data_IF_004067734810
#
_entry.id   IF_004067734810
#
_cell.length_a   1.000
_cell.length_b   1.000
_cell.length_c   1.000
_cell.angle_alpha   90.00
_cell.angle_beta   90.00
_cell.angle_gamma   90.00
#
_symmetry.space_group_name_H-M   'P 1'
#
loop_
_entity.id
_entity.type
_entity.pdbx_description
1 polymer ?
#
# COMPACT_ATOMS: atom_id res chain seq x y z
N UNK A 1 -18.17 10.25 -31.45
CA UNK A 1 -17.46 11.59 -30.53
C UNK A 1 -16.16 11.50 -30.47
N UNK A 2 -15.40 12.26 -30.68
CA UNK A 2 -13.75 12.01 -30.51
C UNK A 2 -13.31 11.77 -29.02
N UNK A 3 -13.09 10.56 -28.98
CA UNK A 3 -12.66 10.13 -27.40
C UNK A 3 -12.26 11.34 -26.59
N UNK A 4 -12.56 11.59 -25.34
CA UNK A 4 -12.05 12.56 -24.19
C UNK A 4 -10.73 12.37 -23.89
N UNK A 5 -9.78 13.16 -24.33
CA UNK A 5 -8.33 12.64 -23.51
C UNK A 5 -8.15 12.83 -22.12
N UNK A 6 -7.92 12.09 -21.47
CA UNK A 6 -7.48 12.35 -19.97
C UNK A 6 -6.02 12.17 -20.06
N UNK A 7 -5.14 13.22 -18.92
CA UNK A 7 -3.92 13.02 -18.15
C UNK A 7 -3.74 11.86 -16.99
N UNK A 8 -2.59 11.09 -16.95
CA UNK A 8 -2.39 10.45 -16.03
C UNK A 8 -1.38 10.24 -15.20
N UNK A 9 -1.48 10.45 -13.83
CA UNK A 9 -0.12 10.46 -12.94
C UNK A 9 -0.29 9.22 -12.10
N UNK A 10 0.75 8.45 -12.24
CA UNK A 10 0.99 7.03 -12.36
C UNK A 10 2.33 6.79 -11.80
N UNK A 11 2.20 5.88 -10.37
CA UNK A 11 3.13 5.38 -9.93
C UNK A 11 3.23 4.19 -9.51
N UNK A 12 4.00 3.32 -9.32
CA UNK A 12 4.13 1.69 -8.64
C UNK A 12 3.50 0.79 -9.47
N UNK A 13 3.36 -0.64 -8.93
CA UNK A 13 2.44 -1.72 -10.09
C UNK A 13 1.06 -1.33 -10.23
N UNK A 14 0.74 -0.82 -9.21
CA UNK A 14 -1.26 -0.02 -9.09
C UNK A 14 -1.44 0.86 -10.56
N UNK A 15 -0.27 1.73 -10.49
CA UNK A 15 -0.38 2.46 -12.14
C UNK A 15 0.26 1.87 -12.80
N UNK A 16 0.83 1.22 -13.19
CA UNK A 16 1.62 0.47 -14.15
C UNK A 16 -0.23 -0.81 -14.92
N UNK A 17 -0.42 -1.33 -13.81
CA UNK A 17 -1.81 -2.33 -14.04
C UNK A 17 -2.84 -1.49 -14.94
N UNK A 18 -3.12 -0.11 -14.16
CA UNK A 18 -4.24 0.79 -14.94
C UNK A 18 -3.76 0.98 -16.28
N UNK A 19 -1.96 1.22 -16.17
CA UNK A 19 -2.12 2.07 -17.69
C UNK A 19 -2.07 0.92 -18.76
N UNK A 20 -2.02 -0.06 -18.31
CA UNK A 20 -1.79 -1.53 -19.63
C UNK A 20 -3.01 -2.08 -19.63
N UNK A 21 -3.88 -1.68 -18.80
CA UNK A 21 -5.55 -2.11 -18.68
C UNK A 21 -6.41 -1.28 -19.53
N UNK A 22 -6.10 0.25 -19.51
CA UNK A 22 -6.52 1.02 -19.84
C UNK A 22 -6.26 1.37 -21.66
N UNK A 23 -5.05 0.97 -21.45
CA UNK A 23 -4.41 1.30 -23.59
C UNK A 23 -4.99 -0.09 -23.79
N UNK A 24 -5.16 -1.48 -23.15
CA UNK A 24 -5.81 -2.99 -23.89
C UNK A 24 -7.40 -2.15 -24.00
N UNK A 25 -7.93 -1.83 -23.41
CA UNK A 25 -9.37 -1.53 -23.82
C UNK A 25 -9.82 -0.22 -24.77
N UNK A 26 -9.23 0.85 -24.53
CA UNK A 26 -9.20 2.36 -24.88
C UNK A 26 -8.21 1.90 -26.26
N UNK A 27 -7.08 2.18 -26.19
CA UNK A 27 -5.93 2.24 -27.42
C UNK A 27 -5.20 3.42 -26.51
N UNK A 28 -4.37 4.13 -27.56
CA UNK A 28 -3.16 5.05 -26.99
C UNK A 28 -4.14 6.77 -27.13
N UNK A 29 -5.19 6.43 -27.60
CA UNK A 29 -6.13 7.69 -28.26
C UNK A 29 -6.77 8.37 -26.92
N UNK A 30 -6.89 7.49 -25.50
CA UNK A 30 -7.50 7.90 -24.53
C UNK A 30 -6.58 8.61 -23.79
N UNK A 31 -5.09 8.60 -24.04
CA UNK A 31 -4.15 9.53 -23.56
C UNK A 31 -3.95 10.30 -23.94
N UNK A 32 -3.74 11.52 -23.08
CA UNK A 32 -3.24 12.89 -23.16
C UNK A 32 -1.65 13.05 -23.54
N UNK A 33 -1.31 12.38 -21.64
CA UNK A 33 0.00 11.71 -21.67
C UNK A 33 -0.19 11.42 -20.26
N UNK A 34 0.80 10.41 -19.70
CA UNK A 34 1.25 10.33 -18.77
C UNK A 34 2.55 10.78 -17.76
N UNK A 35 2.49 10.98 -16.94
CA UNK A 35 3.21 11.49 -16.04
C UNK A 35 3.90 10.71 -14.29
N UNK A 36 5.35 10.21 -14.66
CA UNK A 36 5.29 9.34 -13.38
C UNK A 36 6.41 9.85 -12.89
N UNK A 37 6.95 9.17 -11.56
CA UNK A 37 8.56 9.84 -10.68
C UNK A 37 8.88 8.32 -10.14
N UNK A 38 10.16 8.73 -10.26
CA UNK A 38 10.91 7.50 -8.97
C UNK A 38 10.19 8.01 -7.39
N UNK A 39 9.95 6.51 -6.68
CA UNK A 39 10.34 6.51 -5.37
C UNK A 39 11.16 6.08 -4.58
N UNK A 40 12.00 6.45 -4.32
CA UNK A 40 13.07 6.13 -3.52
C UNK A 40 12.81 5.78 -1.89
N UNK A 41 11.77 5.47 -1.46
CA UNK A 41 11.11 4.72 -0.98
C UNK A 41 10.89 3.60 -0.47
N UNK A 42 10.88 2.95 -1.81
CA UNK A 42 10.09 1.53 -1.70
C UNK A 42 11.82 0.82 -3.03
N UNK A 43 11.46 -0.52 -2.71
CA UNK A 43 12.44 -1.04 -3.22
C UNK A 43 12.52 -1.78 -4.78
N UNK A 44 10.77 -1.33 -5.29
CA UNK A 44 10.74 -1.54 -6.34
C UNK A 44 9.67 -0.48 -6.82
N UNK A 45 9.69 0.69 -7.75
CA UNK A 45 8.82 1.79 -7.91
C UNK A 45 8.28 1.65 -9.24
N UNK A 46 8.44 0.55 -10.09
CA UNK A 46 8.15 0.23 -11.18
C UNK A 46 7.60 1.61 -12.36
N UNK A 47 8.51 2.35 -12.23
CA UNK A 47 9.25 3.79 -13.07
C UNK A 47 9.57 3.35 -14.58
N UNK A 48 10.50 2.40 -14.64
CA UNK A 48 11.03 2.21 -15.61
C UNK A 48 10.02 1.37 -16.82
N UNK A 49 8.98 0.40 -15.77
CA UNK A 49 8.14 -0.03 -17.01
C UNK A 49 6.89 0.79 -17.16
N UNK A 50 6.34 1.67 -16.43
CA UNK A 50 5.57 2.63 -16.99
C UNK A 50 6.30 3.69 -18.04
N UNK A 51 7.40 4.00 -17.91
CA UNK A 51 8.29 4.59 -18.72
C UNK A 51 8.36 3.47 -20.10
N UNK A 52 8.76 2.49 -19.96
CA UNK A 52 9.20 1.58 -21.43
C UNK A 52 7.95 1.63 -22.26
N UNK A 53 6.70 0.92 -21.13
CA UNK A 53 5.45 0.81 -21.88
C UNK A 53 4.78 2.16 -22.34
N UNK A 54 4.85 2.94 -22.08
CA UNK A 54 4.68 4.72 -23.11
C UNK A 54 5.37 4.62 -23.90
N UNK A 55 6.55 4.34 -24.18
CA UNK A 55 7.62 5.02 -25.41
C UNK A 55 7.07 3.59 -26.29
N UNK A 56 6.79 2.04 -25.94
CA UNK A 56 6.48 1.02 -26.91
C UNK A 56 4.86 1.25 -27.58
N UNK A 57 3.92 2.11 -26.79
CA UNK A 57 2.76 1.86 -27.72
C UNK A 57 2.46 3.45 -27.85
N UNK A 58 3.79 4.25 -28.01
CA UNK A 58 3.84 5.97 -27.99
C UNK A 58 2.64 7.08 -27.32
N UNK A 59 2.61 6.58 -26.28
CA UNK A 59 1.94 7.17 -25.28
C UNK A 59 2.86 8.47 -24.99
N UNK A 60 2.46 9.97 -24.92
CA UNK A 60 3.27 10.82 -24.48
C UNK A 60 3.77 10.97 -22.92
N UNK A 61 4.77 10.55 -22.89
CA UNK A 61 5.94 10.54 -21.39
C UNK A 61 6.26 11.25 -20.80
N UNK A 62 6.17 11.51 -19.41
CA UNK A 62 7.06 12.99 -18.65
C UNK A 62 7.40 12.45 -17.36
N UNK A 63 8.83 12.60 -17.31
CA UNK A 63 9.08 12.72 -15.70
C UNK A 63 7.86 14.25 -14.82
N UNK A 64 7.86 14.19 -13.86
CA UNK A 64 7.20 14.81 -12.81
C UNK A 64 8.14 16.04 -12.74
N UNK A 65 9.08 16.30 -13.35
CA UNK A 65 9.64 17.73 -13.47
C UNK A 65 9.34 18.19 -14.75
N UNK A 66 9.48 17.65 -15.49
CA UNK A 66 9.01 17.86 -16.67
C UNK A 66 7.26 17.82 -17.30
N UNK A 67 6.47 17.61 -16.00
CA UNK A 67 5.05 17.44 -16.24
C UNK A 67 4.46 18.65 -17.44
N UNK A 68 3.49 18.40 -18.19
CA UNK A 68 3.27 19.61 -18.96
C UNK A 68 1.93 20.52 -18.13
N UNK A 69 1.79 21.28 -18.87
CA UNK A 69 -0.07 22.50 -17.95
C UNK A 69 -1.07 21.05 -18.19
N UNK A 70 -1.51 21.08 -17.03
CA UNK A 70 -2.93 19.90 -17.11
C UNK A 70 -4.19 20.79 -17.31
N UNK A 71 -4.55 20.30 -18.92
CA UNK A 71 -5.59 21.15 -19.66
C UNK A 71 -7.04 20.29 -19.72
N UNK A 72 -6.55 19.10 -19.24
CA UNK A 72 -7.62 18.13 -20.02
C UNK A 72 -8.43 18.09 -19.10
N UNK A 73 -10.11 17.50 -19.50
CA UNK A 73 -11.07 17.64 -18.47
C UNK A 73 -11.59 16.90 -17.65
N UNK A 74 -10.58 15.35 -17.73
CA UNK A 74 -9.63 14.86 -16.50
C UNK A 74 -8.89 14.22 -15.98
N UNK A 75 -8.41 14.35 -14.62
CA UNK A 75 -6.71 13.85 -14.93
C UNK A 75 -7.18 12.50 -13.54
N UNK A 76 -6.32 11.76 -14.12
CA UNK A 76 -6.52 10.14 -13.25
C UNK A 76 -4.97 10.41 -12.06
N UNK A 77 -5.01 10.57 -10.99
CA UNK A 77 -4.00 9.91 -9.69
C UNK A 77 -3.66 8.67 -9.14
N UNK A 78 -2.97 7.67 -9.52
CA UNK A 78 -2.56 6.21 -8.97
C UNK A 78 -1.23 6.25 -8.24
N UNK A 79 -1.50 6.19 -6.69
CA UNK A 79 -0.32 6.13 -5.71
C UNK A 79 0.67 7.48 -6.16
N UNK A 80 0.14 8.56 -6.50
CA UNK A 80 0.83 9.77 -6.54
C UNK A 80 0.61 11.11 -5.42
N UNK A 81 2.40 11.06 -5.08
CA UNK A 81 2.07 11.76 -3.78
C UNK A 81 2.59 13.37 -3.48
N UNK A 82 1.91 13.97 -4.64
CA UNK A 82 2.48 15.60 -4.81
C UNK A 82 1.22 16.31 -5.59
N UNK A 83 0.99 17.20 -5.06
CA UNK A 83 0.18 18.21 -5.46
C UNK A 83 0.01 18.10 -7.61
N UNK A 84 -1.44 17.96 -8.19
CA UNK A 84 -1.40 18.16 -9.42
C UNK A 84 -2.14 19.74 -9.20
N UNK A 85 -1.45 20.63 -10.11
CA UNK A 85 -2.34 21.61 -10.47
C UNK A 85 -3.19 21.35 -12.03
N UNK A 86 -4.39 20.81 -11.79
CA UNK A 86 -5.40 20.52 -13.13
C UNK A 86 -6.52 21.50 -13.06
N UNK A 87 -6.72 21.86 -14.18
CA UNK A 87 -7.76 22.53 -14.69
C UNK A 87 -9.28 21.90 -14.74
N UNK A 88 -9.36 20.71 -14.96
CA UNK A 88 -10.46 20.02 -15.19
C UNK A 88 -10.23 19.22 -13.43
N UNK A 89 -11.51 18.13 -13.86
CA UNK A 89 -11.68 17.27 -12.73
C UNK A 89 -10.70 16.16 -12.11
N UNK A 90 -10.05 16.65 -10.91
CA UNK A 90 -8.84 15.30 -10.49
C UNK A 90 -9.48 14.28 -9.97
N UNK A 91 -9.30 13.00 -10.39
CA UNK A 91 -9.38 11.92 -9.87
C UNK A 91 -8.48 10.97 -9.39
N UNK A 92 -9.02 10.64 -7.84
CA UNK A 92 -8.09 10.33 -7.01
C UNK A 92 -8.28 8.73 -6.62
N UNK A 93 -7.09 7.62 -7.17
CA UNK A 93 -7.38 6.56 -6.62
C UNK A 93 -6.75 6.19 -5.06
N UNK A 94 -7.54 5.73 -4.20
CA UNK A 94 -7.34 5.80 -2.58
C UNK A 94 -7.34 3.79 -2.49
N UNK A 95 -6.14 3.70 -1.86
CA UNK A 95 -6.21 2.10 -1.31
C UNK A 95 -6.97 2.04 0.01
N UNK A 96 -7.74 2.39 0.15
CA UNK A 96 -9.58 1.71 0.81
C UNK A 96 -10.88 1.53 0.82
N UNK A 97 -11.53 1.42 1.32
CA UNK A 97 -13.05 1.29 1.18
C UNK A 97 -13.45 3.06 1.75
N UNK A 98 -13.37 4.02 1.60
CA UNK A 98 -14.02 5.38 1.93
C UNK A 98 -14.76 5.25 2.38
N UNK A 99 -15.85 6.11 3.23
CA UNK A 99 -14.69 6.90 4.45
C UNK A 99 -13.95 6.43 5.33
N UNK A 100 -13.73 5.19 5.25
CA UNK A 100 -12.60 4.55 6.07
C UNK A 100 -11.35 5.09 5.67
N UNK A 101 -10.65 5.01 6.66
CA UNK A 101 -8.51 5.53 5.95
C UNK A 101 -8.70 6.43 5.28
N UNK A 102 -9.12 7.17 5.68
CA UNK A 102 -8.72 8.79 4.82
C UNK A 102 -7.16 8.90 5.39
N UNK A 103 -6.59 9.42 4.58
CA UNK A 103 -5.03 9.77 4.96
C UNK A 103 -4.30 8.82 3.99
N UNK A 104 -2.85 8.59 5.01
CA UNK A 104 -1.65 8.16 4.73
C UNK A 104 -1.79 6.46 5.11
N UNK A 105 -1.24 5.56 4.00
CA UNK A 105 -0.96 4.46 3.93
C UNK A 105 -1.95 3.64 4.07
N UNK A 106 -3.27 3.58 3.66
CA UNK A 106 -4.72 3.28 4.43
C UNK A 106 -4.36 1.36 4.65
N UNK A 107 -4.34 0.87 2.85
CA UNK A 107 -3.66 -0.24 2.70
C UNK A 107 -3.03 -1.09 3.80
N UNK A 108 -1.66 -0.72 4.21
CA UNK A 108 -0.52 -0.62 5.42
C UNK A 108 -1.69 -1.17 6.37
N UNK A 109 -2.35 0.13 6.86
CA UNK A 109 -2.86 -0.12 8.20
C UNK A 109 -4.19 -0.53 8.56
N UNK A 110 -4.84 -0.89 7.04
CA UNK A 110 -6.03 -1.80 6.72
C UNK A 110 -5.54 -3.34 7.21
N UNK A 111 -4.09 -3.40 6.67
CA UNK A 111 -3.75 -4.74 7.14
C UNK A 111 -3.49 -5.15 8.77
N UNK A 112 -2.64 -4.31 8.98
CA UNK A 112 -2.39 -4.61 10.90
C UNK A 112 -3.95 -4.33 11.40
N UNK A 113 -4.73 -3.89 11.13
CA UNK A 113 -5.94 -3.62 12.12
C UNK A 113 -6.42 -5.60 11.52
N UNK A 114 -6.39 -6.35 10.27
CA UNK A 114 -6.80 -7.44 9.95
C UNK A 114 -8.28 -6.97 9.54
N UNK A 115 -8.58 -5.96 8.99
CA UNK A 115 -9.41 -5.86 8.20
C UNK A 115 -10.27 -7.25 7.32
N UNK A 116 -11.53 -7.93 7.13
CA UNK A 116 -11.98 -8.75 6.56
C UNK A 116 -11.52 -8.84 4.75
N UNK A 117 -11.99 -7.37 4.60
CA UNK A 117 -12.01 -6.64 3.37
C UNK A 117 -11.09 -6.03 2.72
N UNK A 118 -10.09 -5.68 1.52
CA UNK A 118 -9.73 -4.96 1.16
C UNK A 118 -9.83 -4.29 -0.04
N UNK A 119 -9.66 -2.68 -0.88
CA UNK A 119 -10.21 -2.61 -1.84
C UNK A 119 -9.32 -1.29 -2.45
N UNK A 120 -10.35 -0.21 -3.51
CA UNK A 120 -9.89 1.07 -3.41
C UNK A 120 -11.17 1.83 -3.90
N UNK A 121 -11.11 3.05 -3.97
CA UNK A 121 -12.05 4.10 -3.85
C UNK A 121 -11.78 5.27 -4.98
N UNK A 122 -12.23 5.46 -6.07
CA UNK A 122 -11.90 6.80 -6.75
C UNK A 122 -13.19 7.12 -6.64
N UNK A 123 -12.21 8.77 -6.53
CA UNK A 123 -12.94 9.98 -5.63
C UNK A 123 -12.50 11.49 -6.60
N UNK A 124 -13.35 12.53 -6.52
CA UNK A 124 -13.25 13.57 -6.83
C UNK A 124 -12.05 14.56 -5.84
N UNK A 125 -10.86 14.99 -6.43
CA UNK A 125 -10.03 15.87 -5.48
C UNK A 125 -11.14 16.79 -4.74
N UNK A 126 -10.44 17.14 -3.55
CA UNK A 126 -10.87 18.30 -2.85
C UNK A 126 -9.78 19.05 -2.20
N UNK A 127 -10.36 20.04 -1.61
CA UNK A 127 -9.08 20.25 -0.99
C UNK A 127 -8.60 20.24 0.31
N UNK A 128 -9.57 19.07 0.94
CA UNK A 128 -9.20 18.27 2.44
C UNK A 128 -9.26 16.96 2.18
N UNK A 129 -8.11 16.19 2.15
CA UNK A 129 -7.12 15.15 1.60
C UNK A 129 -8.60 13.66 2.07
N UNK A 130 -8.88 12.86 0.90
CA UNK A 130 -9.65 12.27 0.59
C UNK A 130 -11.28 12.49 1.06
N UNK A 131 -11.65 13.74 0.98
CA UNK A 131 -13.13 14.05 1.19
C UNK A 131 -13.88 14.38 0.45
N UNK A 132 -14.02 14.31 -0.59
CA UNK A 132 -14.06 14.44 -1.91
C UNK A 132 -14.91 13.34 -2.20
N UNK A 133 -16.17 13.63 -3.28
CA UNK A 133 -17.38 12.85 -3.51
C UNK A 133 -16.66 11.66 -3.91
N UNK A 134 -17.19 10.46 -3.92
CA UNK A 134 -16.85 8.55 -3.93
C UNK A 134 -17.38 8.57 -5.45
N UNK A 135 -16.73 8.22 -6.59
CA UNK A 135 -17.33 7.85 -8.16
C UNK A 135 -17.36 6.23 -8.24
N UNK A 136 -16.71 5.71 -7.33
CA UNK A 136 -16.75 4.18 -7.01
C UNK A 136 -15.70 3.56 -6.56
N UNK A 137 -15.97 2.38 -5.83
CA UNK A 137 -15.06 1.89 -5.50
C UNK A 137 -15.18 -0.15 -5.66
N UNK A 138 -14.38 -0.48 -5.64
CA UNK A 138 -14.00 -2.50 -5.70
C UNK A 138 -13.42 -2.99 -4.67
N UNK A 139 -13.78 -3.87 -4.08
CA UNK A 139 -13.45 -4.76 -2.78
C UNK A 139 -13.03 -6.32 -3.03
N UNK A 140 -12.20 -6.99 -1.73
CA UNK A 140 -12.34 -8.45 -2.16
C UNK A 140 -12.58 -8.57 -0.32
N UNK A 141 -12.94 -9.75 -0.16
CA UNK A 141 -12.50 -10.21 0.92
C UNK A 141 -11.17 -10.92 1.03
N UNK A 142 -10.69 -10.67 2.16
CA UNK A 142 -9.19 -11.19 2.27
C UNK A 142 -8.96 -12.31 3.92
N UNK A 143 -8.28 -13.43 3.32
CA UNK A 143 -7.80 -13.85 4.73
C UNK A 143 -6.31 -13.98 5.09
N UNK A 144 -6.09 -13.85 6.65
CA UNK A 144 -4.49 -13.63 7.36
C UNK A 144 -4.54 -15.13 7.12
N UNK A 145 -2.86 -15.53 7.19
CA UNK A 145 -2.10 -14.24 7.41
C UNK A 145 -1.56 -13.93 6.22
N UNK A 146 -1.12 -12.27 5.41
CA UNK A 146 -1.42 -12.04 4.43
C UNK A 146 -0.46 -10.75 4.76
N UNK A 147 0.62 -10.84 3.39
CA UNK A 147 1.72 -9.71 3.17
C UNK A 147 1.20 -8.76 2.18
N UNK A 148 1.82 -7.60 2.37
CA UNK A 148 1.31 -6.14 1.69
C UNK A 148 1.46 -5.93 0.53
N UNK A 149 2.89 -7.47 -0.44
CA UNK A 149 3.06 -7.15 -1.48
C UNK A 149 2.11 -8.14 -2.44
N UNK A 150 1.56 -9.34 -1.62
CA UNK A 150 0.38 -10.50 -1.98
C UNK A 150 -1.27 -9.44 -1.83
N UNK A 151 -1.09 -8.23 -0.73
CA UNK A 151 -2.00 -7.42 -1.11
C UNK A 151 -2.60 -6.45 -2.20
N UNK A 152 -1.07 -6.01 -2.24
CA UNK A 152 -1.31 -4.96 -3.54
C UNK A 152 -1.33 -6.07 -4.62
N UNK A 153 -0.73 -7.22 -4.78
CA UNK A 153 -1.35 -7.99 -6.43
C UNK A 153 -2.64 -8.13 -6.23
N UNK A 154 -3.19 -8.75 -5.57
CA UNK A 154 -4.81 -8.67 -5.29
C UNK A 154 -5.72 -7.14 -5.66
N UNK A 155 -5.17 -6.24 -5.12
CA UNK A 155 -5.82 -4.79 -5.27
C UNK A 155 -5.15 -3.69 -6.50
N UNK A 156 -4.42 -4.24 -6.90
CA UNK A 156 -4.05 -3.57 -8.72
C UNK A 156 -5.05 -3.92 -9.74
N UNK A 157 -5.53 -5.37 -10.13
CA UNK A 157 -6.55 -5.23 -10.66
C UNK A 157 -7.55 -4.47 -10.55
N UNK A 158 -8.22 -4.83 -9.18
CA UNK A 158 -9.38 -3.80 -8.84
C UNK A 158 -9.37 -2.24 -9.61
N UNK A 159 -7.57 -1.79 -8.76
CA UNK A 159 -7.62 -0.30 -9.57
C UNK A 159 -8.10 -0.32 -11.01
N UNK A 160 -7.45 -1.41 -12.18
CA UNK A 160 -8.32 -1.30 -13.29
C UNK A 160 -9.39 -1.14 -13.69
N UNK A 161 -9.78 -2.25 -12.90
CA UNK A 161 -11.00 -2.48 -13.37
C UNK A 161 -12.14 -1.00 -13.08
N UNK A 162 -11.72 -1.02 -11.69
CA UNK A 162 -12.40 0.62 -11.66
C UNK A 162 -12.27 1.59 -12.45
N UNK A 163 -11.07 1.86 -12.79
CA UNK A 163 -10.67 2.51 -13.80
C UNK A 163 -11.56 2.77 -15.09
N UNK A 164 -11.66 1.75 -15.70
CA UNK A 164 -12.04 0.77 -16.82
C UNK A 164 -13.69 1.48 -16.89
N UNK A 165 -14.32 1.12 -15.88
CA UNK A 165 -15.97 1.57 -15.50
C UNK A 165 -15.76 2.85 -15.92
N UNK A 166 -14.96 3.66 -15.31
CA UNK A 166 -15.30 5.07 -15.07
C UNK A 166 -15.06 5.70 -16.44
N UNK A 167 -14.25 5.36 -17.16
CA UNK A 167 -13.92 5.71 -18.40
C UNK A 167 -15.19 5.36 -19.23
N UNK A 168 -15.54 4.61 -19.45
CA UNK A 168 -16.46 3.62 -20.04
C UNK A 168 -17.92 4.30 -19.81
N UNK A 169 -18.25 4.87 -18.30
CA UNK A 169 -19.23 5.55 -18.32
C UNK A 169 -19.28 7.28 -18.75
N UNK A 170 -17.75 7.66 -18.70
CA UNK A 170 -17.32 9.31 -18.89
C UNK A 170 -17.72 8.77 -20.79
N UNK A 171 -17.01 7.99 -21.67
CA UNK A 171 -17.58 7.97 -22.99
C UNK A 171 -18.93 7.55 -23.90
N UNK A 172 -19.88 7.00 -22.82
CA UNK A 172 -20.90 6.79 -23.25
C UNK A 172 -21.79 7.95 -22.80
N UNK A 173 -21.44 8.67 -21.44
CA UNK A 173 -22.62 9.47 -20.87
C UNK A 173 -22.23 11.37 -20.97
N UNK A 174 -20.71 11.46 -21.04
CA UNK A 174 -19.74 12.71 -21.00
C UNK A 174 -19.70 12.47 -19.74
N UNK A 175 -20.20 12.31 -18.91
CA UNK A 175 -20.62 12.80 -17.27
C UNK A 175 -20.05 11.49 -16.03
N UNK A 176 -19.79 11.86 -15.22
CA UNK A 176 -18.91 10.45 -13.89
C UNK A 176 -20.02 11.30 -12.54
N UNK A 177 -20.93 9.98 -12.38
CA UNK A 177 -21.78 10.22 -11.19
C UNK A 177 -21.19 10.08 -9.71
N UNK A 178 -21.46 11.40 -9.08
CA UNK A 178 -20.75 10.81 -8.00
C UNK A 178 -22.02 11.22 -6.27
N UNK A 179 -21.05 10.83 -5.48
CA UNK A 179 -21.97 10.67 -4.35
C UNK A 179 -21.40 10.84 -2.79
N UNK A 180 -21.53 12.17 -2.01
CA UNK A 180 -20.47 12.25 -0.96
C UNK A 180 -20.62 11.27 -0.03
N UNK A 181 -19.74 11.42 0.94
CA UNK A 181 -19.22 10.75 1.78
C UNK A 181 -19.99 10.78 2.99
N UNK A 182 -20.47 9.44 3.94
CA UNK A 182 -20.96 9.28 5.19
C UNK A 182 -19.80 10.10 6.29
N UNK A 183 -19.76 11.19 6.83
CA UNK A 183 -18.96 11.79 7.58
C UNK A 183 -18.73 10.67 9.04
N UNK A 184 -19.84 10.16 9.45
CA UNK A 184 -19.50 9.69 10.84
C UNK A 184 -19.21 8.48 10.62
N UNK A 185 -18.64 7.78 9.10
CA UNK A 185 -18.21 6.66 9.12
C UNK A 185 -16.65 6.67 9.07
N UNK A 186 -16.37 7.91 8.89
CA UNK A 186 -15.35 8.24 8.65
C UNK A 186 -14.18 7.75 9.42
N UNK A 187 -12.85 7.04 9.09
CA UNK A 187 -11.91 7.33 9.92
C UNK A 187 -10.71 7.70 8.92
N UNK A 188 -9.17 7.50 9.71
CA UNK A 188 -7.91 8.48 9.31
C UNK A 188 -7.14 7.52 9.60
N UNK A 189 -6.05 7.52 8.82
CA UNK A 189 -4.76 6.38 8.59
C UNK A 189 -3.87 7.94 8.57
N UNK A 190 -2.70 7.54 9.60
CA UNK A 190 -1.53 8.71 9.09
C UNK A 190 -0.35 7.78 8.54
N UNK A 191 0.51 8.85 8.42
CA UNK A 191 1.76 8.60 7.18
C UNK A 191 2.74 7.67 8.41
N UNK A 192 3.56 6.79 7.56
CA UNK A 192 4.42 6.47 8.50
C UNK A 192 6.19 6.69 8.70
N UNK A 193 6.00 6.74 9.69
CA UNK A 193 7.83 7.24 9.78
C UNK A 193 8.71 5.93 10.05
N UNK A 194 9.93 6.16 10.68
CA UNK A 194 10.75 5.35 11.13
C UNK A 194 10.01 4.56 12.05
N UNK A 195 9.83 5.60 13.24
CA UNK A 195 9.40 5.04 14.27
C UNK A 195 7.88 3.76 14.30
N UNK A 196 7.67 4.15 13.61
CA UNK A 196 6.30 3.45 12.86
C UNK A 196 6.37 1.99 12.46
N UNK A 197 7.93 1.08 12.27
CA UNK A 197 8.02 0.31 11.49
C UNK A 197 8.89 -0.52 12.51
N UNK A 198 8.91 -0.11 14.06
CA UNK A 198 9.11 -0.75 15.40
C UNK A 198 8.24 -1.75 15.93
N UNK A 199 8.74 -3.12 15.98
CA UNK A 199 7.59 -3.68 16.51
C UNK A 199 7.38 -3.39 18.18
N UNK A 200 6.15 -3.25 18.31
CA UNK A 200 5.75 -2.99 20.06
C UNK A 200 5.33 -4.54 20.38
N UNK A 201 6.57 -5.03 21.41
CA UNK A 201 6.22 -6.50 21.90
C UNK A 201 4.99 -6.47 23.16
N UNK A 202 4.52 -5.38 23.53
CA UNK A 202 3.53 -5.04 24.14
C UNK A 202 2.39 -5.81 23.61
N UNK A 203 2.32 -5.55 22.54
CA UNK A 203 1.00 -5.79 21.60
C UNK A 203 0.66 -7.59 21.69
N UNK A 204 -0.46 -7.46 21.36
CA UNK A 204 -0.68 -9.57 21.35
C UNK A 204 0.02 -9.97 20.04
N UNK A 205 0.56 -11.10 19.83
CA UNK A 205 0.75 -11.99 19.05
C UNK A 205 0.68 -11.51 17.67
N UNK A 206 -1.02 -11.78 17.36
CA UNK A 206 -1.64 -11.50 16.22
C UNK A 206 -1.67 -10.57 15.35
N UNK A 207 -1.64 -9.23 16.53
CA UNK A 207 -1.31 -8.33 15.61
C UNK A 207 0.11 -7.94 15.13
N UNK A 208 1.00 -8.46 15.85
CA UNK A 208 2.50 -9.02 15.33
C UNK A 208 2.73 -9.45 14.33
N UNK A 209 2.16 -10.10 14.06
CA UNK A 209 2.03 -11.21 12.94
C UNK A 209 1.69 -10.33 11.66
N UNK A 210 0.67 -9.61 11.66
CA UNK A 210 -0.17 -8.92 10.76
C UNK A 210 0.79 -7.61 10.37
N UNK A 211 1.41 -7.01 11.86
CA UNK A 211 2.10 -5.85 11.49
C UNK A 211 3.54 -6.17 10.67
N UNK A 212 4.22 -7.27 10.50
CA UNK A 212 5.42 -7.91 10.03
C UNK A 212 4.80 -7.95 8.87
N UNK A 213 3.58 -9.11 8.71
CA UNK A 213 3.17 -9.13 6.72
C UNK A 213 3.15 -7.53 6.27
N UNK A 214 2.32 -6.68 6.92
CA UNK A 214 2.24 -5.42 6.30
C UNK A 214 3.13 -4.23 5.88
N UNK A 215 4.33 -4.44 7.35
CA UNK A 215 5.06 -3.51 6.58
C UNK A 215 6.25 -4.39 5.67
N UNK A 216 6.13 -4.97 5.33
CA UNK A 216 7.19 -6.26 4.62
C UNK A 216 7.12 -5.58 3.27
N UNK A 217 8.44 -6.26 2.05
CA UNK A 217 8.44 -5.93 1.37
C UNK A 217 6.86 -5.38 0.25
N UNK A 218 7.36 -4.60 -0.51
CA UNK A 218 8.25 -3.68 -0.91
C UNK A 218 8.61 -2.32 0.00
N UNK A 219 8.15 -2.41 1.44
CA UNK A 219 8.40 -0.92 2.29
C UNK A 219 10.00 -1.79 2.86
N UNK A 220 9.82 -0.50 4.37
CA UNK A 220 11.40 -1.08 5.01
C UNK A 220 11.24 -2.26 5.60
N UNK A 221 10.15 -2.78 6.06
CA UNK A 221 10.16 -4.14 6.81
C UNK A 221 9.92 -4.04 8.52
N UNK A 222 9.36 -4.60 9.52
CA UNK A 222 9.44 -4.38 10.33
C UNK A 222 10.79 -4.51 11.32
N UNK A 223 10.80 -3.45 12.05
CA UNK A 223 12.21 -3.33 12.91
C UNK A 223 11.60 -3.73 14.48
N UNK A 224 13.59 -4.15 15.26
CA UNK A 224 13.15 -4.55 16.48
C UNK A 224 14.82 -4.31 16.70
N UNK A 225 14.98 -3.76 18.02
CA UNK A 225 16.48 -3.50 18.85
C UNK A 225 16.35 -4.97 19.43
N UNK A 226 17.99 -5.52 18.89
CA UNK A 226 18.34 -6.96 20.05
C UNK A 226 19.93 -6.51 20.01
N UNK A 227 20.05 -6.60 21.30
CA UNK A 227 21.87 -6.67 21.67
C UNK A 227 22.29 -4.84 21.49
N UNK A 228 21.79 -3.77 21.44
CA UNK A 228 21.87 -2.82 20.83
C UNK A 228 21.60 -2.55 18.94
N UNK A 229 21.51 -3.59 18.47
CA UNK A 229 21.12 -3.39 16.81
C UNK A 229 20.32 -3.64 16.16
N UNK A 230 20.14 -2.89 15.45
CA UNK A 230 18.59 -3.37 14.33
C UNK A 230 18.42 -3.98 13.93
N UNK A 231 17.34 -5.09 14.33
CA UNK A 231 17.22 -6.31 13.13
C UNK A 231 15.89 -5.67 12.35
N UNK A 232 15.86 -6.72 11.74
CA UNK A 232 14.64 -6.75 10.62
C UNK A 232 13.84 -7.99 10.60
N UNK A 233 12.98 -7.80 10.87
CA UNK A 233 12.02 -9.45 10.62
C UNK A 233 11.33 -9.21 9.76
N UNK A 234 11.48 -10.18 9.03
CA UNK A 234 11.24 -10.41 7.52
C UNK A 234 9.67 -11.58 7.30
N UNK A 235 9.85 -13.09 8.59
CA UNK A 235 8.84 -13.35 8.63
C UNK A 235 8.95 -14.05 9.97
N UNK A 236 7.92 -14.37 10.55
CA UNK A 236 7.27 -15.40 11.63
C UNK A 236 6.08 -15.55 11.69
N UNK A 237 5.06 -16.26 12.80
CA UNK A 237 4.16 -16.96 13.18
C UNK A 237 3.74 -16.74 14.81
N UNK A 238 2.79 -16.57 15.03
CA UNK A 238 1.91 -17.04 16.09
C UNK A 238 1.80 -18.59 16.33
N UNK A 239 2.23 -18.72 17.59
CA UNK A 239 2.49 -19.98 18.45
C UNK A 239 1.93 -20.13 19.71
N UNK A 240 1.15 -21.62 19.99
CA UNK A 240 0.00 -21.57 21.10
C UNK A 240 0.83 -20.67 22.25
N UNK A 241 0.36 -19.94 22.48
CA UNK A 241 0.70 -19.39 24.37
C UNK A 241 0.88 -20.10 25.28
N UNK A 242 1.81 -19.82 26.75
CA UNK A 242 1.78 -20.89 27.76
C UNK A 242 1.44 -19.60 28.86
N UNK A 243 1.37 -20.56 29.91
CA UNK A 243 1.47 -19.74 31.40
C UNK A 243 2.51 -19.41 31.68
N UNK A 244 2.59 -17.61 32.00
CA UNK A 244 3.94 -16.73 32.25
C UNK A 244 3.75 -16.30 33.64
N UNK A 245 3.95 -17.13 35.29
CA UNK A 245 4.13 -16.07 36.14
C UNK A 245 4.25 -14.74 35.86
N UNK A 246 5.30 -13.77 35.57
CA UNK A 246 5.48 -12.68 35.30
C UNK A 246 5.77 -12.31 34.10
N UNK A 247 5.17 -12.07 33.20
CA UNK A 247 5.09 -11.77 31.84
C UNK A 247 6.03 -10.80 31.42
N UNK A 248 6.98 -10.96 30.92
CA UNK A 248 7.94 -9.43 30.48
C UNK A 248 8.29 -9.46 28.51
N UNK A 249 7.18 -8.92 27.76
CA UNK A 249 7.57 -8.83 26.44
C UNK A 249 8.90 -8.89 25.82
N UNK A 250 9.02 -8.93 24.50
CA UNK A 250 9.82 -9.25 23.95
C UNK A 250 11.36 -10.12 24.32
N UNK A 251 11.21 -10.98 25.56
CA UNK A 251 12.04 -11.70 26.04
C UNK A 251 11.84 -13.24 24.93
N UNK A 252 12.89 -14.04 24.71
CA UNK A 252 12.89 -15.22 24.12
C UNK A 252 12.49 -16.67 25.23
N UNK A 253 11.21 -17.17 24.94
CA UNK A 253 11.19 -18.02 25.90
C UNK A 253 11.07 -19.45 25.63
N UNK A 254 11.21 -20.02 24.15
CA UNK A 254 11.65 -20.94 23.49
C UNK A 254 12.82 -20.75 22.56
N UNK A 255 13.22 -22.11 21.76
CA UNK A 255 14.21 -22.08 20.90
C UNK A 255 13.36 -23.14 19.83
N UNK A 256 13.02 -23.18 18.86
CA UNK A 256 12.71 -24.41 17.53
C UNK A 256 13.39 -24.05 16.72
N UNK A 257 13.93 -25.08 16.87
CA UNK A 257 15.65 -25.66 15.92
C UNK A 257 16.41 -24.05 15.31
N UNK A 258 16.71 -23.32 16.64
CA UNK A 258 17.51 -22.10 16.31
C UNK A 258 16.81 -20.80 15.70
N UNK A 259 15.42 -21.08 15.89
CA UNK A 259 14.32 -20.04 15.90
C UNK A 259 13.81 -19.50 16.87
N UNK A 260 14.06 -18.28 17.20
CA UNK A 260 13.08 -17.63 18.58
C UNK A 260 12.11 -17.70 18.78
N UNK A 261 11.00 -18.28 19.77
CA UNK A 261 10.10 -17.38 19.92
C UNK A 261 9.46 -16.79 21.61
N UNK A 262 9.44 -16.09 20.94
CA UNK A 262 9.62 -14.10 21.38
C UNK A 262 8.12 -14.22 22.40
N UNK A 263 7.87 -13.47 23.42
CA UNK A 263 7.00 -12.93 24.06
C UNK A 263 6.33 -11.73 23.49
N UNK A 264 4.79 -11.98 23.60
CA UNK A 264 4.28 -10.57 23.49
C UNK A 264 3.63 -10.32 24.53
N UNK A 265 2.81 -9.27 24.87
CA UNK A 265 1.78 -8.88 25.49
C UNK A 265 0.97 -9.59 25.60
N UNK A 266 0.04 -10.32 25.36
CA UNK A 266 -0.25 -11.37 25.00
C UNK A 266 0.05 -13.01 23.58
N UNK A 267 0.21 -13.87 23.82
CA UNK A 267 0.23 -14.86 22.89
C UNK A 267 1.95 -15.33 22.77
N UNK A 268 2.51 -15.79 21.67
CA UNK A 268 3.91 -16.12 21.39
C UNK A 268 4.55 -15.46 19.94
N UNK A 269 4.84 -15.18 19.53
CA UNK A 269 5.56 -15.33 18.13
C UNK A 269 6.61 -15.71 17.93
N UNK A 270 7.12 -16.72 16.67
CA UNK A 270 8.04 -17.33 16.75
C UNK A 270 8.78 -16.99 15.12
N UNK A 271 10.16 -15.84 15.67
CA UNK A 271 10.61 -15.65 14.29
C UNK A 271 11.15 -16.53 13.65
N UNK A 272 10.86 -16.50 12.52
CA UNK A 272 11.08 -17.18 11.04
C UNK A 272 12.27 -17.02 10.24
N UNK A 273 12.21 -15.53 9.84
CA UNK A 273 13.43 -14.83 9.32
C UNK A 273 14.06 -13.72 9.88
N UNK A 274 14.92 -13.44 9.92
CA UNK A 274 15.07 -12.26 10.97
C UNK A 274 16.47 -11.86 10.16
N UNK A 275 16.84 -10.45 10.04
CA UNK A 275 18.32 -10.18 8.98
C UNK A 275 18.87 -9.13 10.02
N UNK A 276 20.52 -8.83 10.44
CA UNK A 276 20.60 -7.41 10.81
C UNK A 276 20.83 -6.17 9.40
N UNK A 277 21.44 -4.91 10.17
CA UNK A 277 21.62 -3.91 9.21
C UNK A 277 22.58 -4.57 7.73
N UNK A 278 22.98 -5.42 7.52
CA UNK A 278 24.00 -5.39 6.64
C UNK A 278 23.16 -6.61 5.48
N UNK A 279 21.84 -6.94 6.04
CA UNK A 279 21.26 -8.32 5.48
C UNK A 279 21.78 -9.25 5.43
N UNK A 280 21.97 -9.53 6.34
CA UNK A 280 22.68 -10.87 6.55
C UNK A 280 21.86 -11.60 7.74
N UNK A 281 21.25 -13.05 7.25
CA UNK A 281 20.33 -13.63 8.42
C UNK A 281 21.51 -13.72 9.85
N UNK A 282 20.04 -13.04 10.93
CA UNK A 282 21.11 -13.56 12.50
C UNK A 282 20.72 -14.95 12.59
N UNK A 283 20.10 -15.75 12.33
CA UNK A 283 19.31 -17.04 12.39
C UNK A 283 20.21 -18.22 11.82
N UNK A 284 20.54 -19.38 12.58
CA UNK A 284 19.74 -19.68 13.77
C UNK A 284 20.84 -18.95 15.06
N UNK A 285 19.66 -18.65 16.12
CA UNK A 285 20.28 -17.67 17.29
C UNK A 285 21.23 -18.78 18.64
N UNK A 286 22.36 -18.36 18.35
CA UNK A 286 23.61 -18.81 18.89
C UNK A 286 22.95 -18.43 20.54
N UNK A 287 22.37 -17.15 20.89
CA UNK A 287 21.73 -17.31 22.69
C UNK A 287 20.73 -17.25 22.71
N UNK A 288 20.33 -18.17 24.26
CA UNK A 288 19.10 -18.09 24.10
C UNK A 288 18.38 -16.94 24.93
N UNK A 289 19.25 -16.25 25.80
CA UNK A 289 18.45 -15.15 26.72
C UNK A 289 19.15 -14.16 25.83
N UNK A 290 18.05 -13.96 25.06
CA UNK A 290 18.01 -12.49 24.37
C UNK A 290 16.63 -11.80 24.76
N UNK A 291 16.63 -10.43 24.18
CA UNK A 291 15.79 -9.64 24.85
C UNK A 291 15.43 -8.97 23.02
N UNK A 292 14.43 -9.23 22.30
CA UNK A 292 13.87 -7.64 21.52
C UNK A 292 13.46 -6.65 22.14
N UNK A 293 13.37 -5.60 21.48
CA UNK A 293 12.99 -4.28 21.94
C UNK A 293 12.21 -3.83 20.71
#
# INVERSE_FOLDING_TARGET
>A
MALQRLSFFLMSQKGLQVLKGVYSQFGNNVFEFVVSSRDMAIEKDFYEEIMSFCLDVQIPFFERKDSPEVISAYTIAISWRWLISAQGGLIVLHDSLLPRYRGFAPLVNSLKNGEPEIGVTALVASEEYDKGEILGNKKVEVRYPLKISEAIDIVAPLYQLLVNELLEQLFSTGNLLSRPQIEEDATYSLWLDEGDYKIDWDNDSEFIARFVDAVGFPYNGATTEMERETIKILAGKVVPDVIIENRTSGKVIFMDNGRPVVVCGRGLYKIEEAVNSAGQSILPLKKFRVKFK
#
